data_IF_064548402711
#
_entry.id   IF_064548402711
#
_cell.length_a   1.000
_cell.length_b   1.000
_cell.length_c   1.000
_cell.angle_alpha   90.00
_cell.angle_beta   90.00
_cell.angle_gamma   90.00
#
_symmetry.space_group_name_H-M   'P 1'
#
loop_
_entity.id
_entity.type
_entity.pdbx_description
1 polymer ?
#
# COMPACT_ATOMS: atom_id res chain seq x y z
N UNK A 1 13.26 16.87 7.57
CA UNK A 1 12.90 15.67 7.77
C UNK A 1 13.36 15.82 9.73
N UNK A 2 12.39 16.14 10.34
CA UNK A 2 12.70 16.48 11.57
C UNK A 2 11.59 15.47 12.39
N UNK A 3 11.26 14.26 11.98
CA UNK A 3 9.49 13.64 12.68
C UNK A 3 10.82 12.54 13.75
N UNK A 4 9.98 12.48 14.70
CA UNK A 4 10.83 11.88 16.11
C UNK A 4 10.18 9.97 15.45
N UNK A 5 10.72 9.30 15.07
CA UNK A 5 10.72 7.42 14.81
C UNK A 5 9.50 7.37 15.89
N UNK A 6 8.53 6.98 15.71
CA UNK A 6 8.01 6.48 17.06
C UNK A 6 7.08 4.97 17.21
N UNK A 7 6.91 4.77 15.62
CA UNK A 7 6.23 3.34 15.48
C UNK A 7 6.70 2.79 13.98
N UNK A 8 7.17 1.37 14.23
CA UNK A 8 7.37 0.55 13.25
C UNK A 8 6.84 -0.25 12.31
N UNK A 9 5.39 -0.09 12.83
CA UNK A 9 4.20 -0.68 12.45
C UNK A 9 3.27 0.08 11.32
N UNK A 10 3.65 1.23 10.69
CA UNK A 10 3.12 1.70 9.64
C UNK A 10 2.27 2.59 10.33
N UNK A 11 2.27 4.09 10.93
CA UNK A 11 2.12 4.54 11.02
C UNK A 11 2.43 6.27 10.97
N UNK A 12 2.04 7.33 11.61
CA UNK A 12 2.65 8.62 10.78
C UNK A 12 4.05 8.66 10.42
N UNK A 13 4.48 8.18 10.72
CA UNK A 13 6.33 8.00 10.45
C UNK A 13 6.76 6.94 8.95
N UNK A 14 5.49 6.81 8.56
CA UNK A 14 5.86 6.55 6.77
C UNK A 14 5.37 7.24 5.79
N UNK A 15 6.16 7.37 4.77
CA UNK A 15 5.55 8.00 3.50
C UNK A 15 5.03 7.18 2.68
N UNK A 16 4.29 7.32 2.18
CA UNK A 16 3.80 6.55 1.37
C UNK A 16 4.16 6.88 -0.17
N UNK A 17 4.36 5.95 -1.35
CA UNK A 17 4.70 5.98 -2.56
C UNK A 17 4.36 7.10 -2.89
N UNK A 18 2.45 7.48 -2.98
CA UNK A 18 1.68 8.71 -3.99
C UNK A 18 2.03 9.58 -3.08
N UNK A 19 2.56 9.98 -1.57
CA UNK A 19 3.23 11.23 -1.07
C UNK A 19 3.99 12.15 -1.82
N UNK A 20 4.77 10.93 -2.68
CA UNK A 20 5.98 11.52 -3.41
C UNK A 20 5.77 11.26 -4.61
N UNK A 21 4.63 11.13 -5.44
CA UNK A 21 4.25 10.43 -6.51
C UNK A 21 5.53 10.07 -7.31
N UNK A 22 5.43 8.61 -6.86
CA UNK A 22 6.63 7.71 -7.22
C UNK A 22 6.27 7.16 -8.44
N UNK A 23 5.06 7.04 -8.98
CA UNK A 23 4.31 6.43 -9.94
C UNK A 23 3.68 7.51 -11.01
N UNK A 24 3.16 8.39 -10.61
CA UNK A 24 3.09 10.07 -11.36
C UNK A 24 2.45 11.06 -10.24
N UNK A 25 2.08 12.05 -10.64
CA UNK A 25 1.37 13.13 -9.35
C UNK A 25 0.26 12.56 -9.38
N UNK A 26 -0.28 12.81 -7.37
CA UNK A 26 -1.48 12.69 -6.94
C UNK A 26 -1.90 13.63 -6.69
N UNK A 27 -3.09 14.02 -7.04
CA UNK A 27 -4.21 15.32 -6.42
C UNK A 27 -3.97 15.00 -4.95
N UNK A 28 -4.39 16.40 -4.29
CA UNK A 28 -5.23 16.08 -2.56
C UNK A 28 -6.13 15.23 -2.82
N UNK A 29 -6.94 15.42 -3.30
CA UNK A 29 -8.60 14.77 -3.26
C UNK A 29 -7.73 13.23 -3.60
N UNK A 30 -7.06 12.96 -4.36
CA UNK A 30 -6.85 11.00 -4.58
C UNK A 30 -5.85 10.76 -3.27
N UNK A 31 -5.50 12.06 -2.55
CA UNK A 31 -3.91 11.50 -1.96
C UNK A 31 -4.59 11.08 -0.59
N UNK A 32 -5.96 12.32 -0.08
CA UNK A 32 -7.38 12.08 1.48
C UNK A 32 -7.91 10.35 0.42
N UNK A 33 -8.16 10.04 -0.83
CA UNK A 33 -8.90 8.75 -0.84
C UNK A 33 -7.54 7.86 -0.80
N UNK A 34 -6.61 7.63 -1.33
CA UNK A 34 -5.74 6.64 -0.96
C UNK A 34 -5.48 6.01 0.52
N UNK A 35 -5.55 7.76 1.48
CA UNK A 35 -5.27 7.71 2.51
C UNK A 35 -5.98 7.02 3.83
N UNK A 36 -7.42 7.10 3.16
CA UNK A 36 -8.68 6.54 3.78
C UNK A 36 -8.60 5.52 3.29
N UNK A 37 -8.31 4.91 2.43
CA UNK A 37 -8.79 3.78 1.91
C UNK A 37 -7.47 2.62 2.21
N UNK A 38 -6.37 2.94 2.40
CA UNK A 38 -5.92 2.61 2.84
C UNK A 38 -6.19 1.79 4.47
N UNK A 39 -6.55 2.36 5.28
CA UNK A 39 -6.86 2.63 6.56
C UNK A 39 -8.63 1.69 6.38
N UNK A 40 -9.19 2.13 5.79
CA UNK A 40 -10.50 1.16 5.53
C UNK A 40 -10.37 -0.30 5.25
N UNK A 41 -9.63 -0.37 4.10
CA UNK A 41 -10.04 -1.89 3.77
C UNK A 41 -8.87 -2.71 4.70
N UNK A 42 -8.93 -2.73 5.87
CA UNK A 42 -8.57 -3.63 6.91
C UNK A 42 -9.67 -3.71 7.92
N UNK A 43 -10.76 -3.12 7.64
CA UNK A 43 -12.11 -3.30 8.62
C UNK A 43 -12.81 -4.09 8.47
N UNK A 44 -12.99 -5.23 9.36
CA UNK A 44 -13.74 -6.51 9.22
C UNK A 44 -15.40 -6.27 8.62
N UNK A 45 -16.00 -4.81 9.01
CA UNK A 45 -17.57 -4.72 8.51
C UNK A 45 -17.11 -5.00 6.78
N UNK A 46 -16.31 -4.18 6.16
CA UNK A 46 -16.11 -4.71 4.44
C UNK A 46 -16.34 -5.80 4.48
N UNK A 47 -15.70 -7.04 4.93
CA UNK A 47 -15.83 -8.36 5.00
C UNK A 47 -17.27 -8.37 4.61
N UNK A 48 -17.81 -8.60 6.43
CA UNK A 48 -18.99 -8.94 6.94
C UNK A 48 -20.14 -8.44 5.38
N UNK A 49 -19.77 -7.74 4.92
CA UNK A 49 -21.26 -7.07 3.97
C UNK A 49 -20.97 -7.37 2.82
N UNK A 50 -20.14 -8.03 2.58
CA UNK A 50 -20.17 -8.83 1.17
C UNK A 50 -20.39 -10.59 1.56
N UNK A 51 -20.23 -10.87 2.68
CA UNK A 51 -20.25 -12.26 3.43
C UNK A 51 -18.90 -13.04 2.64
N UNK A 52 -18.07 -12.21 2.64
CA UNK A 52 -16.64 -13.11 3.11
C UNK A 52 -16.00 -13.48 4.15
N UNK A 53 -14.96 -14.33 4.48
CA UNK A 53 -14.19 -13.96 5.88
C UNK A 53 -13.00 -13.11 5.50
N UNK A 54 -12.86 -12.31 6.62
CA UNK A 54 -12.07 -11.21 6.62
C UNK A 54 -10.92 -11.48 6.59
N UNK A 55 -9.92 -10.60 6.24
CA UNK A 55 -8.56 -10.77 5.49
C UNK A 55 -7.82 -9.13 5.52
N UNK A 56 -7.06 -9.34 6.04
CA UNK A 56 -6.22 -7.71 5.97
C UNK A 56 -5.95 -7.09 4.50
N UNK A 57 -6.44 -6.26 4.46
CA UNK A 57 -5.98 -5.70 3.03
C UNK A 57 -7.20 -5.73 2.18
N UNK A 58 -8.30 -6.15 2.36
CA UNK A 58 -9.01 -6.88 1.26
C UNK A 58 -9.50 -5.32 0.35
N UNK A 59 -9.88 -5.91 -1.11
CA UNK A 59 -10.45 -4.85 -2.09
C UNK A 59 -11.85 -4.44 -1.83
N UNK A 60 -12.02 -3.10 -2.13
CA UNK A 60 -13.18 -2.58 -1.35
C UNK A 60 -14.42 -2.46 -2.48
N UNK A 61 -15.42 -2.03 -2.58
CA UNK A 61 -16.41 -1.79 -4.36
C UNK A 61 -16.47 -0.55 -3.83
N UNK A 62 -17.24 -0.02 -5.18
CA UNK A 62 -17.23 1.52 -5.29
C UNK A 62 -18.14 1.95 -4.19
N UNK A 63 -19.09 1.15 -3.85
CA UNK A 63 -20.45 1.45 -3.38
C UNK A 63 -19.70 1.67 -1.70
N UNK A 64 -18.82 0.84 -1.64
CA UNK A 64 -18.35 0.49 -0.11
C UNK A 64 -17.36 1.78 -0.23
N UNK A 65 -16.75 2.39 -0.80
CA UNK A 65 -15.69 3.47 -0.97
C UNK A 65 -16.34 4.75 -1.00
N UNK A 66 -17.73 5.09 -1.51
CA UNK A 66 -18.12 6.29 -1.53
C UNK A 66 -18.93 6.22 -0.07
N UNK A 67 -18.76 5.43 0.62
CA UNK A 67 -19.79 6.19 2.36
C UNK A 67 -18.52 6.57 2.73
N UNK A 68 -17.34 6.36 2.51
CA UNK A 68 -16.68 7.51 3.36
C UNK A 68 -15.44 8.55 3.06
N UNK A 69 -15.68 8.57 1.96
CA UNK A 69 -15.51 9.65 0.43
C UNK A 69 -16.73 10.41 0.14
N UNK A 70 -16.21 11.96 0.19
CA UNK A 70 -17.19 12.91 0.22
C UNK A 70 -16.85 13.69 -1.18
N UNK A 71 -17.85 12.69 -2.14
CA UNK A 71 -17.53 13.38 -3.48
C UNK A 71 -18.61 12.57 -4.55
N UNK A 72 -18.81 13.16 -5.28
CA UNK A 72 -20.36 12.25 -6.60
C UNK A 72 -19.21 10.95 -6.80
N UNK A 73 -20.19 9.79 -6.78
CA UNK A 73 -20.08 8.81 -7.57
C UNK A 73 -18.81 8.65 -8.67
N UNK A 74 -19.77 9.91 -9.84
CA UNK A 74 -18.71 9.96 -11.05
C UNK A 74 -17.15 10.55 -11.04
N UNK A 75 -17.06 10.99 -9.84
CA UNK A 75 -15.85 11.72 -9.83
C UNK A 75 -14.66 10.54 -8.89
N UNK A 76 -15.84 10.05 -8.06
CA UNK A 76 -14.91 8.92 -7.23
C UNK A 76 -14.55 7.90 -8.46
N UNK A 77 -15.28 7.47 -9.15
CA UNK A 77 -15.18 6.22 -10.09
C UNK A 77 -14.12 7.17 -11.02
N UNK A 78 -13.96 8.37 -11.78
CA UNK A 78 -12.78 8.90 -12.42
C UNK A 78 -11.21 8.98 -11.45
N UNK A 79 -11.29 9.23 -10.28
CA UNK A 79 -10.16 9.25 -9.45
C UNK A 79 -9.92 7.63 -9.46
N UNK A 80 -10.80 7.04 -9.09
CA UNK A 80 -10.07 5.43 -9.09
C UNK A 80 -9.55 4.55 -10.33
N UNK A 81 -10.07 5.35 -11.25
CA UNK A 81 -9.83 4.78 -12.38
C UNK A 81 -8.36 5.26 -13.20
N UNK A 82 -8.21 6.63 -12.58
CA UNK A 82 -6.86 7.36 -12.65
C UNK A 82 -5.56 6.63 -11.79
N UNK A 83 -5.95 6.66 -10.17
CA UNK A 83 -5.18 5.64 -9.40
C UNK A 83 -4.83 4.40 -10.02
N UNK A 84 -5.64 3.84 -11.01
CA UNK A 84 -5.86 2.07 -11.05
C UNK A 84 -4.62 2.52 -12.58
N UNK A 85 -4.77 3.02 -13.08
CA UNK A 85 -3.69 3.18 -14.59
C UNK A 85 -2.37 3.60 -14.08
N UNK A 86 -2.23 4.48 -13.08
CA UNK A 86 -0.99 5.20 -12.37
C UNK A 86 -0.18 3.44 -11.72
N UNK A 87 -1.31 2.91 -11.37
CA UNK A 87 -0.85 1.43 -10.52
C UNK A 87 -0.45 1.61 -9.07
N UNK A 88 -1.26 2.83 -8.70
CA UNK A 88 -1.16 2.98 -7.10
C UNK A 88 -2.50 2.12 -6.95
N UNK A 89 -3.56 1.93 -7.52
CA UNK A 89 -4.79 0.39 -6.91
C UNK A 89 -4.71 -0.77 -8.34
N UNK A 90 -5.01 -1.25 -8.29
CA UNK A 90 -5.58 -2.43 -8.52
C UNK A 90 -7.03 -2.63 -8.45
N UNK A 91 -7.85 -3.04 -9.37
CA UNK A 91 -8.81 -3.39 -9.67
C UNK A 91 -9.13 -5.15 -9.75
N UNK A 92 -9.80 -5.75 -8.25
CA UNK A 92 -9.39 -6.96 -8.00
C UNK A 92 -10.50 -7.95 -7.42
N UNK A 93 -10.78 -9.23 -7.41
CA UNK A 93 -11.96 -9.90 -6.82
C UNK A 93 -11.40 -9.88 -5.22
N UNK A 94 -11.86 -9.44 -4.47
CA UNK A 94 -11.73 -10.33 -3.19
C UNK A 94 -11.01 -11.95 -2.91
N UNK A 95 -9.98 -12.31 -1.68
CA UNK A 95 -9.75 -13.48 -1.76
C UNK A 95 -10.21 -13.71 -0.50
N UNK A 96 -10.97 -15.22 -0.74
CA UNK A 96 -10.97 -16.24 0.08
C UNK A 96 -10.20 -17.34 0.81
N UNK A 97 -10.24 -18.00 1.91
CA UNK A 97 -8.75 -18.68 2.61
C UNK A 97 -9.18 -20.11 2.52
N UNK A 98 -8.70 -20.81 1.67
CA UNK A 98 -8.23 -21.98 1.68
C UNK A 98 -7.59 -22.85 2.13
N UNK A 99 -8.68 -23.67 3.04
CA UNK A 99 -7.42 -24.55 3.94
C UNK A 99 -7.73 -26.37 2.95
N UNK A 100 -6.35 -27.03 2.81
CA UNK A 100 -6.30 -27.84 2.22
C UNK A 100 -5.27 -29.13 3.02
N UNK A 101 -6.02 -29.96 3.57
CA UNK A 101 -5.20 -31.41 4.24
C UNK A 101 -4.10 -31.81 3.42
N UNK A 102 -3.04 -31.63 3.37
CA UNK A 102 -1.76 -32.17 2.93
C UNK A 102 -1.29 -33.39 3.95
N UNK A 103 -0.19 -34.36 3.42
CA UNK A 103 0.56 -35.30 4.00
C UNK A 103 1.20 -34.75 5.06
N UNK A 104 1.76 -33.29 4.93
CA UNK A 104 2.46 -32.30 5.94
C UNK A 104 1.82 -31.66 7.13
N UNK A 105 0.44 -31.85 6.63
CA UNK A 105 -0.68 -31.25 7.78
C UNK A 105 -1.35 -30.15 6.80
N UNK A 106 -1.80 -29.22 7.75
CA UNK A 106 -3.10 -28.56 7.35
C UNK A 106 -2.40 -27.14 6.32
N UNK A 107 -2.60 -26.91 4.95
CA UNK A 107 -1.98 -26.08 4.73
C UNK A 107 -3.34 -24.72 4.14
N UNK A 108 -2.85 -23.63 4.08
CA UNK A 108 -3.57 -22.53 4.46
C UNK A 108 -3.63 -21.48 2.91
N UNK A 109 -4.11 -21.57 1.86
CA UNK A 109 -3.90 -20.12 0.98
C UNK A 109 -4.89 -19.32 0.59
N UNK A 110 -4.26 -18.42 -0.05
CA UNK A 110 -5.60 -17.19 -0.41
C UNK A 110 -5.92 -17.37 -2.36
N UNK A 111 -7.31 -17.26 -2.41
CA UNK A 111 -7.49 -17.25 -3.80
C UNK A 111 -8.14 -16.28 -3.84
N UNK A 112 -8.50 -15.39 -5.19
CA UNK A 112 -10.09 -14.66 -5.44
C UNK A 112 -11.04 -15.64 -5.73
N UNK A 113 -12.13 -14.80 -5.20
CA UNK A 113 -13.30 -14.91 -4.87
C UNK A 113 -14.29 -14.52 -5.81
N UNK A 114 -14.36 -15.35 -7.59
CA UNK A 114 -15.05 -14.83 -8.48
C UNK A 114 -16.53 -14.61 -8.49
N UNK A 115 -16.62 -15.15 -7.54
CA UNK A 115 -18.39 -15.13 -6.76
C UNK A 115 -18.89 -13.75 -5.93
N UNK A 116 -17.87 -12.73 -6.11
CA UNK A 116 -17.87 -11.51 -5.26
C UNK A 116 -17.71 -10.40 -6.24
N UNK A 117 -18.06 -9.05 -5.92
CA UNK A 117 -18.04 -8.01 -6.16
C UNK A 117 -16.71 -8.27 -6.63
N UNK A 118 -15.94 -7.61 -7.73
CA UNK A 118 -14.72 -6.95 -7.84
C UNK A 118 -14.38 -5.46 -7.18
N UNK A 119 -13.41 -4.69 -6.65
CA UNK A 119 -13.23 -3.70 -5.99
C UNK A 119 -11.70 -3.07 -5.75
N UNK A 120 -11.88 -1.87 -5.41
CA UNK A 120 -10.21 -1.12 -5.74
C UNK A 120 -9.85 -1.61 -4.33
N UNK A 121 -8.23 -2.22 -4.65
CA UNK A 121 -7.42 -2.37 -3.55
C UNK A 121 -5.95 -1.57 -3.53
N UNK A 122 -5.26 -1.22 -2.91
CA UNK A 122 -4.04 -0.48 -2.74
C UNK A 122 -3.23 -1.83 -3.07
N UNK A 123 -2.46 -1.30 -3.49
CA UNK A 123 -1.07 -2.29 -4.33
C UNK A 123 -0.02 -1.68 -3.32
N UNK A 124 -0.07 -3.14 -2.63
CA UNK A 124 0.48 -2.95 -1.09
C UNK A 124 2.08 -3.43 -1.53
N UNK A 125 2.98 -3.63 -0.24
CA UNK A 125 3.87 -3.97 -0.16
C UNK A 125 5.28 -2.69 -0.36
N UNK A 126 6.17 -2.94 -1.11
CA UNK A 126 7.48 -2.16 -1.58
C UNK A 126 7.15 -0.69 -1.61
N UNK A 127 5.83 -0.21 -0.98
CA UNK A 127 5.57 1.30 -2.17
C UNK A 127 5.43 2.15 -0.76
N UNK A 128 5.77 2.09 0.54
CA UNK A 128 5.95 2.32 1.49
C UNK A 128 7.44 3.16 2.23
N UNK A 129 8.04 3.99 2.74
CA UNK A 129 9.39 4.18 3.59
C UNK A 129 8.96 4.15 4.73
N UNK A 130 9.85 3.39 5.48
CA UNK A 130 9.76 3.97 6.67
C UNK A 130 10.80 5.45 7.13
N UNK A 131 10.56 6.59 7.39
CA UNK A 131 11.59 7.77 7.79
C UNK A 131 12.81 7.48 7.95
N UNK A 132 12.93 6.54 8.71
CA UNK A 132 14.34 6.16 9.44
C UNK A 132 15.38 4.92 8.22
N UNK A 133 14.46 4.90 6.72
CA UNK A 133 14.76 4.51 5.74
C UNK A 133 15.55 4.87 4.65
N UNK A 134 15.06 6.27 4.53
CA UNK A 134 15.64 7.87 3.76
C UNK A 134 16.61 7.72 4.34
N UNK A 135 17.79 7.77 3.82
CA UNK A 135 19.16 8.39 3.69
C UNK A 135 19.10 9.59 3.87
N UNK A 136 19.74 10.17 4.40
CA UNK A 136 20.22 12.13 4.36
C UNK A 136 21.66 11.99 4.00
N UNK A 137 21.38 12.18 2.82
CA UNK A 137 23.46 12.88 2.14
C UNK A 137 24.20 13.08 2.85
N UNK A 138 23.87 14.02 4.27
CA UNK A 138 24.74 14.78 4.48
C UNK A 138 24.87 14.16 6.23
N UNK A 139 24.19 12.82 6.19
CA UNK A 139 24.61 12.07 7.35
C UNK A 139 25.21 10.51 7.20
N UNK A 140 25.62 10.05 8.30
CA UNK A 140 26.08 8.80 7.88
C UNK A 140 25.35 7.73 7.96
N UNK A 141 25.34 6.66 6.95
CA UNK A 141 24.29 6.17 6.68
C UNK A 141 24.14 5.14 8.04
N UNK A 142 23.24 4.22 8.30
CA UNK A 142 22.48 3.49 9.41
C UNK A 142 23.61 1.87 9.37
N UNK A 143 23.37 1.12 10.34
CA UNK A 143 24.02 -0.20 10.02
C UNK A 143 22.89 -0.97 9.17
N UNK A 144 23.36 -1.27 8.12
CA UNK A 144 22.48 -1.86 7.11
C UNK A 144 22.79 -3.95 7.33
N UNK A 145 21.49 -4.40 7.59
CA UNK A 145 21.57 -5.68 7.25
C UNK A 145 20.89 -5.99 5.81
N UNK A 146 21.47 -7.45 5.00
CA UNK A 146 20.81 -7.70 3.54
C UNK A 146 19.78 -7.50 3.44
N UNK A 147 18.68 -7.52 4.61
CA UNK A 147 16.85 -6.88 3.89
C UNK A 147 16.72 -5.76 3.93
N UNK A 148 17.77 -4.61 4.53
CA UNK A 148 17.56 -3.19 4.73
C UNK A 148 17.43 -2.73 3.30
N UNK A 149 18.36 -3.12 2.55
CA UNK A 149 18.82 -2.51 1.19
C UNK A 149 17.65 -2.31 0.70
N UNK A 150 16.97 -3.26 0.08
CA UNK A 150 15.68 -2.72 -0.94
C UNK A 150 15.01 -2.37 -0.51
N UNK A 151 14.96 -1.56 0.83
CA UNK A 151 13.66 -0.77 1.50
C UNK A 151 14.50 0.82 2.04
N UNK A 152 15.82 0.89 1.89
CA UNK A 152 16.15 2.25 1.32
C UNK A 152 15.79 3.47 0.23
N UNK A 153 15.27 4.55 0.72
CA UNK A 153 15.28 5.09 -0.31
C UNK A 153 15.83 6.63 -0.02
N UNK A 154 16.68 7.16 -0.85
CA UNK A 154 17.22 8.53 -1.29
C UNK A 154 16.73 9.20 -1.91
N UNK A 155 16.67 10.61 -1.25
CA UNK A 155 15.84 12.20 -2.09
C UNK A 155 16.62 12.49 -3.28
N UNK A 156 15.83 12.47 -4.52
CA UNK A 156 16.48 12.57 -6.16
C UNK A 156 15.53 13.59 -6.51
N UNK A 157 15.99 14.52 -6.87
CA UNK A 157 15.28 16.09 -7.38
C UNK A 157 13.90 16.45 -6.37
N UNK A 158 12.87 16.60 -6.22
CA UNK A 158 11.77 16.86 -5.79
C UNK A 158 11.53 15.36 -4.68
N UNK A 159 11.59 14.30 -5.18
CA UNK A 159 10.95 13.07 -5.14
C UNK A 159 11.96 12.47 -3.64
N UNK A 160 11.48 10.96 -3.71
CA UNK A 160 12.32 10.03 -3.50
C UNK A 160 12.35 8.61 -4.38
N UNK A 161 13.36 8.30 -4.26
CA UNK A 161 13.45 6.86 -5.17
C UNK A 161 14.40 5.64 -4.28
N UNK A 162 14.42 4.64 -4.85
CA UNK A 162 15.00 3.61 -4.26
C UNK A 162 16.71 3.49 -4.51
N UNK A 163 17.62 2.86 -3.66
CA UNK A 163 18.76 2.55 -4.50
C UNK A 163 18.66 2.03 -5.33
N UNK A 164 19.32 2.06 -5.97
CA UNK A 164 19.97 1.00 -7.23
C UNK A 164 21.17 0.43 -6.56
N UNK A 165 21.23 -0.66 -7.28
CA UNK A 165 21.58 -2.20 -7.12
C UNK A 165 23.05 -1.57 -6.56
N UNK A 166 24.15 -0.78 -7.45
CA UNK A 166 25.14 -0.38 -8.00
C UNK A 166 25.43 0.46 -6.30
N UNK A 167 24.51 1.49 -6.17
CA UNK A 167 24.77 2.17 -4.97
C UNK A 167 24.60 1.22 -3.50
N UNK A 168 23.77 0.45 -3.42
CA UNK A 168 23.53 -0.90 -2.79
C UNK A 168 25.18 -1.55 -2.28
N UNK A 169 25.49 -1.38 -3.26
CA UNK A 169 26.93 -2.33 -3.52
C UNK A 169 27.64 -1.72 -3.11
N UNK A 170 27.72 -0.02 -3.08
CA UNK A 170 28.99 0.92 -2.41
C UNK A 170 28.94 0.90 -1.28
N UNK A 171 27.72 0.92 -0.49
CA UNK A 171 27.33 0.73 1.03
C UNK A 171 28.13 -0.61 1.59
N UNK A 172 28.60 -1.31 1.31
CA UNK A 172 29.24 -2.66 1.91
C UNK A 172 31.08 -2.32 1.95
#
# INVERSE_FOLDING_TARGET
>A
FGKSIKDKRGGENNIHSWEIGLKGEVSKEQSILLNKLFKERRKKIWASEIGIDWMDGMALTLKQINTFIDCSENELFLMLEDLTKKGYLKFEYPKKLIKEETENGLKTYRVYDETKPKGYNIVTGKLSFEINKILDPNDIAPTLVATDVSRLAVPDGEGLRRLTIREGLRLF
#
